data_IF_118305067118
#
_entry.id   IF_118305067118
#
_cell.length_a   1.000
_cell.length_b   1.000
_cell.length_c   1.000
_cell.angle_alpha   90.00
_cell.angle_beta   90.00
_cell.angle_gamma   90.00
#
_symmetry.space_group_name_H-M   'P 1'
#
loop_
_entity.id
_entity.type
_entity.pdbx_description
1 polymer ?
#
# COMPACT_ATOMS: atom_id res chain seq x y z
N UNK A 1 4.32 -12.83 37.10
CA UNK A 1 4.69 -11.40 36.18
C UNK A 1 5.57 -11.58 34.82
N UNK A 2 6.57 -13.19 34.67
CA UNK A 2 6.83 -12.99 33.24
C UNK A 2 6.09 -13.09 32.47
N UNK A 3 4.84 -13.30 32.69
CA UNK A 3 3.62 -13.44 31.04
C UNK A 3 3.46 -12.26 31.02
N UNK A 4 2.95 -10.92 31.48
CA UNK A 4 2.69 -9.77 31.13
C UNK A 4 4.33 -8.80 30.18
N UNK A 5 5.06 -9.07 31.22
CA UNK A 5 6.62 -8.49 30.15
C UNK A 5 6.61 -8.98 28.82
N UNK A 6 6.08 -10.38 28.93
CA UNK A 6 6.64 -10.90 27.05
C UNK A 6 5.50 -10.57 25.93
N UNK A 7 3.96 -10.41 26.75
CA UNK A 7 2.82 -9.75 25.73
C UNK A 7 3.31 -8.34 25.54
N UNK A 8 4.12 -7.71 26.47
CA UNK A 8 4.34 -6.13 26.06
C UNK A 8 5.48 -6.01 24.82
N UNK A 9 6.53 -6.87 25.08
CA UNK A 9 7.47 -7.47 23.91
C UNK A 9 6.92 -7.65 22.66
N UNK A 10 6.07 -8.75 22.51
CA UNK A 10 5.79 -9.19 21.44
C UNK A 10 4.57 -7.74 20.85
N UNK A 11 4.00 -7.06 21.76
CA UNK A 11 2.95 -6.13 21.18
C UNK A 11 4.01 -4.70 20.54
N UNK A 12 4.66 -4.35 21.06
CA UNK A 12 5.96 -3.64 20.73
C UNK A 12 6.63 -3.68 19.26
N UNK A 13 7.16 -5.36 19.01
CA UNK A 13 7.77 -5.66 18.17
C UNK A 13 6.64 -5.46 16.81
N UNK A 14 5.30 -5.71 16.53
CA UNK A 14 4.07 -5.40 15.90
C UNK A 14 4.13 -4.06 15.91
N UNK A 15 4.03 -2.87 16.62
CA UNK A 15 3.76 -1.85 16.46
C UNK A 15 5.29 -1.29 15.38
N UNK A 16 6.60 -1.60 16.51
CA UNK A 16 8.41 -1.09 15.23
C UNK A 16 7.68 -1.67 13.91
N UNK A 17 7.69 -2.73 13.83
CA UNK A 17 7.35 -3.08 12.23
C UNK A 17 6.03 -2.54 11.44
N UNK A 18 4.81 -2.71 11.73
CA UNK A 18 4.23 -1.31 10.79
C UNK A 18 4.13 -0.38 10.97
N UNK A 19 5.37 0.75 11.87
CA UNK A 19 6.15 1.61 11.66
C UNK A 19 6.90 1.85 10.61
N UNK A 20 7.76 0.77 10.88
CA UNK A 20 8.89 0.32 9.67
C UNK A 20 8.26 0.41 7.93
N UNK A 21 6.76 -0.53 8.06
CA UNK A 21 6.34 -0.65 6.62
C UNK A 21 5.20 0.76 6.28
N UNK A 22 5.18 1.27 7.45
CA UNK A 22 4.73 2.67 7.01
C UNK A 22 5.95 3.89 5.88
N UNK A 23 6.80 3.40 6.10
CA UNK A 23 7.98 4.13 5.40
C UNK A 23 7.93 3.26 4.23
N UNK A 24 7.61 2.60 3.62
CA UNK A 24 8.32 1.64 2.72
C UNK A 24 7.08 1.80 1.46
N UNK A 25 7.65 2.93 0.38
CA UNK A 25 6.73 3.58 -0.28
C UNK A 25 6.74 2.12 -1.82
N UNK A 26 4.74 1.89 -1.77
CA UNK A 26 5.23 1.17 -3.16
C UNK A 26 4.51 1.87 -4.17
N UNK A 27 5.14 2.17 -5.63
CA UNK A 27 4.64 2.40 -6.66
C UNK A 27 3.81 2.00 -7.86
N UNK A 28 2.18 1.91 -8.11
CA UNK A 28 2.08 1.03 -9.36
C UNK A 28 1.71 1.99 -10.45
N UNK A 29 1.79 1.83 -11.04
CA UNK A 29 1.15 1.91 -12.73
C UNK A 29 0.56 1.84 -13.71
N UNK A 30 -0.64 2.29 -14.68
CA UNK A 30 -0.94 1.66 -15.71
C UNK A 30 0.02 1.15 -16.76
N UNK A 31 -0.20 0.35 -17.46
CA UNK A 31 0.35 0.44 -18.73
C UNK A 31 1.21 1.57 -19.63
N UNK A 32 -0.12 2.12 -19.37
CA UNK A 32 0.49 3.60 -20.51
C UNK A 32 0.97 4.22 -19.77
N UNK A 33 0.56 4.53 -18.43
CA UNK A 33 1.82 5.08 -17.28
C UNK A 33 0.65 6.54 -17.02
N UNK A 34 -0.62 6.49 -17.49
CA UNK A 34 -1.59 7.77 -17.46
C UNK A 34 -2.09 7.71 -15.87
N UNK A 35 -1.96 6.46 -14.89
CA UNK A 35 -2.27 6.81 -13.69
C UNK A 35 -1.47 5.35 -12.79
N UNK A 36 -0.70 6.85 -11.32
CA UNK A 36 0.15 6.14 -11.06
C UNK A 36 -0.65 6.28 -9.33
N UNK A 37 -0.29 5.29 -8.47
CA UNK A 37 -0.35 5.30 -7.29
C UNK A 37 0.40 4.89 -6.34
N UNK A 38 0.15 5.72 -5.37
CA UNK A 38 1.62 5.66 -4.28
C UNK A 38 0.81 5.22 -2.84
N UNK A 39 1.36 4.28 -2.39
CA UNK A 39 0.97 3.19 -1.08
C UNK A 39 2.19 2.71 -0.34
N UNK A 40 1.60 2.31 0.94
CA UNK A 40 2.65 2.16 1.93
C UNK A 40 2.68 0.70 2.01
N UNK A 41 3.16 -0.20 2.40
CA UNK A 41 3.53 -1.40 2.85
C UNK A 41 2.55 -1.91 3.51
N UNK A 42 1.98 -0.98 4.55
CA UNK A 42 0.48 -0.51 5.14
C UNK A 42 -0.54 -0.93 4.59
N UNK A 43 -0.72 -1.02 3.19
CA UNK A 43 -1.85 -0.32 2.14
C UNK A 43 -3.04 0.86 2.83
N UNK A 44 -1.37 1.67 3.10
CA UNK A 44 -2.18 3.40 3.40
C UNK A 44 -1.69 3.78 1.57
N UNK A 45 -3.06 4.51 0.95
CA UNK A 45 -2.57 5.10 0.10
C UNK A 45 -1.99 6.91 0.37
N UNK A 46 -1.22 7.24 -0.42
CA UNK A 46 -0.19 8.47 0.38
C UNK A 46 -0.55 9.19 -1.07
N UNK A 47 -0.77 8.82 -2.25
CA UNK A 47 -0.75 9.68 -3.67
C UNK A 47 -1.54 8.96 -4.80
N UNK A 48 -2.30 9.78 -5.76
CA UNK A 48 -2.46 9.24 -6.87
C UNK A 48 -2.69 10.15 -7.54
N UNK A 49 -1.90 9.95 -8.82
CA UNK A 49 -1.26 10.81 -9.90
C UNK A 49 -2.33 10.35 -11.12
N UNK A 50 -2.98 11.52 -11.41
CA UNK A 50 -3.99 11.01 -12.69
C UNK A 50 -3.62 11.89 -14.19
N UNK A 51 -3.57 11.41 -15.05
CA UNK A 51 -3.08 12.02 -16.46
C UNK A 51 -4.50 13.16 -16.69
N UNK A 52 -4.54 14.13 -17.59
CA UNK A 52 -5.57 14.88 -18.04
C UNK A 52 -6.09 13.97 -19.37
N UNK A 53 -5.31 13.61 -19.79
CA UNK A 53 -6.38 12.19 -20.98
C UNK A 53 -7.39 11.60 -20.27
N UNK A 54 -6.99 10.66 -19.18
CA UNK A 54 -7.99 10.28 -18.22
C UNK A 54 -9.17 11.11 -17.38
N UNK A 55 -9.14 12.40 -17.55
CA UNK A 55 -10.00 12.61 -16.83
C UNK A 55 -11.00 13.10 -17.91
N UNK A 56 -11.08 13.26 -19.57
CA UNK A 56 -12.18 12.97 -20.36
C UNK A 56 -12.80 12.27 -21.02
N UNK A 57 -12.58 11.18 -19.85
CA UNK A 57 -13.04 9.56 -20.44
C UNK A 57 -13.32 9.29 -18.93
N UNK A 58 -14.33 9.67 -18.57
CA UNK A 58 -15.13 9.01 -16.66
C UNK A 58 -15.00 7.44 -16.81
N UNK A 59 -15.44 6.24 -17.50
CA UNK A 59 -15.61 5.25 -17.43
C UNK A 59 -13.97 4.72 -17.54
N UNK A 60 -13.30 4.75 -18.55
CA UNK A 60 -11.67 4.86 -18.51
C UNK A 60 -11.21 5.45 -17.37
N UNK A 61 -11.27 6.03 -16.90
CA UNK A 61 -10.56 6.13 -15.34
C UNK A 61 -11.59 5.51 -14.02
N UNK A 62 -12.35 5.17 -14.09
CA UNK A 62 -13.29 4.42 -12.82
C UNK A 62 -12.34 2.92 -13.16
N UNK A 63 -12.00 2.42 -14.30
CA UNK A 63 -11.63 1.00 -14.57
C UNK A 63 -10.13 1.15 -14.25
N UNK A 64 -9.26 2.16 -15.09
CA UNK A 64 -8.06 2.22 -14.49
C UNK A 64 -7.61 2.21 -12.71
N UNK A 65 -8.69 3.03 -11.84
CA UNK A 65 -8.71 3.08 -10.92
C UNK A 65 -8.50 1.47 -10.33
N UNK A 66 -9.74 0.75 -10.39
CA UNK A 66 -10.33 -0.67 -10.28
C UNK A 66 -8.63 -1.17 -10.04
N UNK A 67 -7.99 -1.39 -11.81
CA UNK A 67 -7.69 -2.39 -11.99
C UNK A 67 -5.94 -1.71 -11.24
N UNK A 68 -5.85 -0.29 -11.16
CA UNK A 68 -4.06 -0.30 -10.54
C UNK A 68 -3.97 0.23 -9.44
N UNK A 69 -5.23 0.24 -8.58
CA UNK A 69 -5.41 -0.07 -7.05
C UNK A 69 -5.54 -1.48 -6.26
N UNK A 70 -6.01 -2.19 -7.46
CA UNK A 70 -5.96 -3.58 -6.70
C UNK A 70 -4.42 -4.47 -6.85
N UNK A 71 -3.85 -4.08 -7.56
CA UNK A 71 -2.43 -4.21 -7.95
C UNK A 71 -1.48 -3.83 -6.82
N UNK A 72 -1.88 -2.44 -6.55
CA UNK A 72 -0.54 -1.86 -5.54
C UNK A 72 -1.27 -2.62 -4.42
N UNK A 73 -2.20 -2.53 -4.13
CA UNK A 73 -3.06 -3.54 -2.59
C UNK A 73 -2.15 -5.04 -2.89
N UNK A 74 -2.16 -5.43 -3.81
CA UNK A 74 -1.83 -6.83 -4.08
C UNK A 74 -0.11 -6.86 -3.86
N UNK A 75 0.79 -5.49 -4.20
CA UNK A 75 1.63 -5.80 -4.08
C UNK A 75 2.00 -5.08 -2.48
N UNK A 76 1.44 -4.48 -1.75
CA UNK A 76 1.66 -3.88 -0.45
C UNK A 76 1.80 -5.30 0.34
N UNK A 77 0.12 -6.29 0.42
CA UNK A 77 -0.02 -6.61 0.92
C UNK A 77 1.13 -7.98 0.90
N UNK A 78 1.97 -8.34 -0.41
CA UNK A 78 2.76 -9.54 -0.28
C UNK A 78 4.38 -8.91 0.26
N UNK A 79 4.43 -7.41 0.55
CA UNK A 79 5.34 -6.83 0.97
C UNK A 79 5.19 -6.92 2.38
N UNK A 80 3.88 -6.67 2.84
CA UNK A 80 3.49 -6.84 4.76
C UNK A 80 3.75 -8.11 4.92
N UNK A 81 3.17 -9.16 4.28
CA UNK A 81 3.13 -10.21 4.94
C UNK A 81 4.89 -11.08 4.87
N UNK A 82 5.61 -10.87 4.12
CA UNK A 82 6.76 -11.15 3.53
C UNK A 82 7.76 -10.21 5.14
N UNK A 83 7.43 -9.11 5.37
CA UNK A 83 8.07 -8.31 6.49
C UNK A 83 7.70 -9.39 8.13
N UNK A 84 6.50 -9.67 8.00
CA UNK A 84 5.77 -10.00 8.94
C UNK A 84 5.90 -11.55 8.88
N UNK A 85 6.51 -12.29 7.84
CA UNK A 85 6.65 -13.91 8.72
C UNK A 85 8.17 -14.16 8.79
#
# INVERSE_FOLDING_TARGET
>A
MGMMGKLKETQQKVEETKKRLDFVLIDEKSADGLLEVTLTANRKIKNITVSDDLLKDKEMLEDYLVNVLNKAIEKATNVHETELA
#
